data_IF_318208248124
#
_entry.id   IF_318208248124
#
_cell.length_a   1.000
_cell.length_b   1.000
_cell.length_c   1.000
_cell.angle_alpha   90.00
_cell.angle_beta   90.00
_cell.angle_gamma   90.00
#
_symmetry.space_group_name_H-M   'P 1'
#
loop_
_entity.id
_entity.type
_entity.pdbx_description
1 polymer ?
#
# COMPACT_ATOMS: atom_id res chain seq x y z
N UNK A 1 43.32 12.15 10.96
CA UNK A 1 42.68 13.22 10.58
C UNK A 1 41.67 13.84 11.22
N UNK A 2 41.44 14.49 12.27
CA UNK A 2 40.52 15.13 12.84
C UNK A 2 39.50 15.67 11.83
N UNK A 3 38.56 15.89 12.00
CA UNK A 3 37.13 16.33 11.12
C UNK A 3 36.75 17.87 11.91
N UNK A 4 36.63 18.25 10.86
CA UNK A 4 36.22 19.90 11.88
C UNK A 4 34.89 19.91 12.97
N UNK A 5 35.07 19.95 14.14
CA UNK A 5 34.22 19.54 15.04
C UNK A 5 33.36 21.24 14.90
N UNK A 6 32.35 20.63 14.96
CA UNK A 6 31.08 21.87 14.84
C UNK A 6 30.67 22.75 16.27
N UNK A 7 30.14 24.02 15.71
CA UNK A 7 29.95 24.67 17.02
C UNK A 7 28.84 24.52 18.29
N UNK A 8 29.02 24.23 19.18
CA UNK A 8 28.07 23.78 20.42
C UNK A 8 27.99 22.42 20.53
N UNK A 9 29.29 21.50 19.99
CA UNK A 9 29.15 20.13 20.45
C UNK A 9 30.61 19.85 21.24
N UNK A 10 30.78 19.58 22.06
CA UNK A 10 31.57 18.82 23.02
C UNK A 10 32.22 18.16 22.19
N UNK A 11 34.22 18.18 22.08
CA UNK A 11 34.95 17.34 21.17
C UNK A 11 34.86 15.58 21.73
N UNK A 12 34.71 15.79 23.20
CA UNK A 12 34.37 14.47 23.73
C UNK A 12 33.21 13.80 23.44
N UNK A 13 32.14 14.02 23.20
CA UNK A 13 30.45 13.83 22.90
C UNK A 13 31.10 13.08 21.16
N UNK A 14 31.62 14.45 20.83
CA UNK A 14 31.58 14.17 19.28
C UNK A 14 32.29 12.66 19.05
N UNK A 15 33.69 12.23 19.98
CA UNK A 15 34.85 11.34 19.56
C UNK A 15 34.03 10.19 19.82
N UNK A 16 33.08 10.16 21.25
CA UNK A 16 32.81 8.94 22.01
C UNK A 16 31.20 8.61 20.63
N UNK A 17 31.05 9.34 20.05
CA UNK A 17 30.02 8.86 18.92
C UNK A 17 30.52 8.36 17.66
N UNK A 18 31.89 8.61 17.65
CA UNK A 18 32.67 8.44 15.99
C UNK A 18 33.05 6.80 16.40
N UNK A 19 33.25 6.81 17.92
CA UNK A 19 33.71 5.11 18.53
C UNK A 19 32.90 4.55 18.68
N UNK A 20 31.71 4.83 19.20
CA UNK A 20 30.59 3.76 19.34
C UNK A 20 30.27 3.56 17.90
N UNK A 21 30.34 4.19 16.81
CA UNK A 21 30.15 3.79 15.31
C UNK A 21 31.19 2.80 14.81
N UNK A 22 31.99 3.15 15.01
CA UNK A 22 32.96 1.80 14.91
C UNK A 22 32.71 0.47 15.05
N UNK A 23 32.45 0.49 16.50
CA UNK A 23 32.03 -0.64 17.43
C UNK A 23 30.58 -1.25 16.66
N UNK A 24 29.66 -0.67 16.32
CA UNK A 24 28.52 -1.11 16.04
C UNK A 24 28.87 -1.02 14.30
N UNK A 25 29.91 -0.99 13.57
CA UNK A 25 30.13 -1.47 12.26
C UNK A 25 31.17 -2.96 12.26
N UNK A 26 31.40 -2.91 13.25
CA UNK A 26 32.62 -4.02 13.26
C UNK A 26 32.21 -5.40 14.24
N UNK A 27 30.92 -5.29 14.49
CA UNK A 27 30.27 -6.01 15.52
C UNK A 27 30.60 -6.15 16.96
N UNK A 28 30.73 -5.18 17.30
CA UNK A 28 31.54 -5.30 19.09
C UNK A 28 30.80 -4.57 20.09
N UNK A 29 29.34 -4.73 19.68
CA UNK A 29 28.55 -3.53 20.72
C UNK A 29 28.60 -3.67 22.14
N UNK A 30 28.76 -2.73 22.53
CA UNK A 30 28.75 -2.82 24.21
C UNK A 30 27.70 -2.86 24.85
N UNK A 31 26.67 -1.57 24.66
CA UNK A 31 25.87 -1.34 25.37
C UNK A 31 24.27 -1.59 24.53
N UNK A 32 24.18 -2.18 23.37
CA UNK A 32 23.20 -2.20 22.80
C UNK A 32 23.05 -3.82 22.05
N UNK A 33 21.94 -3.92 21.15
CA UNK A 33 21.70 -4.99 20.61
C UNK A 33 22.74 -5.33 18.83
N UNK A 34 23.80 -4.34 18.99
CA UNK A 34 24.57 -4.31 17.94
C UNK A 34 23.70 -3.87 16.56
N UNK A 35 22.40 -3.62 16.11
CA UNK A 35 21.33 -3.40 15.09
C UNK A 35 22.12 -1.97 14.62
N UNK A 36 22.74 -1.29 13.41
CA UNK A 36 22.98 -0.49 12.68
C UNK A 36 21.39 1.02 12.99
N UNK A 37 21.00 0.88 13.72
CA UNK A 37 19.65 1.86 14.40
C UNK A 37 20.80 3.36 14.66
N UNK A 38 20.10 4.34 14.68
CA UNK A 38 19.92 5.70 15.37
C UNK A 38 20.25 5.61 16.62
N UNK A 39 19.31 5.24 17.37
CA UNK A 39 18.54 4.98 18.17
C UNK A 39 19.81 3.83 19.18
N UNK A 40 20.82 3.06 18.50
CA UNK A 40 21.44 2.35 18.72
C UNK A 40 22.74 3.03 19.39
N UNK A 41 23.51 4.17 18.10
CA UNK A 41 24.38 4.92 18.02
C UNK A 41 24.33 5.85 19.44
N UNK A 42 23.34 6.21 19.53
CA UNK A 42 23.46 7.07 20.84
C UNK A 42 23.40 6.81 22.32
N UNK A 43 22.58 5.38 22.24
CA UNK A 43 23.13 4.44 23.33
C UNK A 43 24.25 4.16 23.52
N UNK A 44 25.21 3.91 22.65
CA UNK A 44 26.46 2.51 22.63
C UNK A 44 27.09 3.93 22.65
N UNK A 45 27.34 5.16 22.40
CA UNK A 45 28.06 6.23 22.57
C UNK A 45 27.49 7.20 24.66
N UNK A 46 26.83 6.12 24.69
CA UNK A 46 26.15 6.83 26.13
C UNK A 46 25.56 8.46 26.37
N UNK A 47 25.44 8.99 24.79
CA UNK A 47 25.01 10.65 24.87
C UNK A 47 23.76 10.75 24.75
N UNK A 48 23.27 11.83 25.26
CA UNK A 48 21.64 12.32 24.61
C UNK A 48 21.51 11.67 23.06
N UNK A 49 20.01 11.93 23.09
CA UNK A 49 19.41 12.06 21.48
C UNK A 49 19.65 13.48 21.03
N UNK A 50 19.83 14.35 21.87
CA UNK A 50 19.77 16.03 21.57
C UNK A 50 21.13 16.10 21.26
N UNK A 51 21.92 15.73 21.33
CA UNK A 51 23.77 15.70 21.55
C UNK A 51 24.04 14.79 20.63
N UNK A 52 23.28 13.68 19.41
CA UNK A 52 23.60 13.23 18.62
C UNK A 52 23.36 14.03 17.54
N UNK A 53 21.81 14.78 17.54
CA UNK A 53 20.99 15.63 16.96
C UNK A 53 21.90 16.55 16.38
N UNK A 54 22.22 17.08 17.13
CA UNK A 54 23.41 18.76 17.03
C UNK A 54 24.91 17.89 16.10
N UNK A 55 24.97 16.59 15.97
CA UNK A 55 26.38 16.34 15.73
C UNK A 55 26.10 15.55 14.28
N UNK A 56 25.96 16.59 13.65
CA UNK A 56 25.12 16.62 11.87
C UNK A 56 26.33 16.10 11.30
N UNK A 57 27.35 16.24 11.38
CA UNK A 57 29.23 15.82 10.18
C UNK A 57 28.76 14.10 10.52
N UNK A 58 28.69 13.31 12.12
CA UNK A 58 29.05 12.49 12.63
C UNK A 58 27.66 11.63 12.08
N UNK A 59 26.44 12.38 11.86
CA UNK A 59 25.21 11.47 11.37
C UNK A 59 25.37 11.38 9.76
N UNK A 60 26.08 12.70 9.36
CA UNK A 60 26.39 12.40 7.90
C UNK A 60 27.24 10.88 7.37
N UNK A 61 28.15 11.10 8.47
CA UNK A 61 29.29 9.79 8.03
C UNK A 61 28.80 8.70 8.25
N UNK A 62 27.32 8.25 9.18
CA UNK A 62 26.52 6.79 9.32
C UNK A 62 26.00 7.07 8.78
N UNK A 63 24.69 7.78 8.07
CA UNK A 63 24.21 7.63 7.15
C UNK A 63 24.77 7.24 5.80
N UNK A 64 25.59 7.31 5.25
CA UNK A 64 26.56 6.95 3.84
C UNK A 64 27.32 5.98 4.49
N UNK A 65 28.04 5.26 5.54
CA UNK A 65 28.53 4.11 6.10
C UNK A 65 27.44 3.16 6.23
N UNK A 66 26.32 3.68 6.61
CA UNK A 66 24.81 2.67 6.99
C UNK A 66 24.41 1.78 5.04
N UNK A 67 24.36 3.09 4.50
CA UNK A 67 24.17 3.26 3.50
C UNK A 67 25.04 2.01 2.45
N UNK A 68 26.11 2.08 2.78
CA UNK A 68 27.16 1.37 2.22
C UNK A 68 27.50 -0.18 2.63
N UNK A 69 26.90 -0.31 3.84
CA UNK A 69 27.24 -1.41 4.50
C UNK A 69 26.05 -2.60 4.16
N UNK A 70 26.48 -3.78 3.88
CA UNK A 70 25.97 -4.87 3.02
C UNK A 70 24.38 -4.66 3.95
N UNK A 71 24.09 -4.48 5.16
CA UNK A 71 23.09 -4.87 5.76
C UNK A 71 22.25 -3.68 5.43
N UNK A 72 22.48 -2.21 5.15
CA UNK A 72 21.89 -1.21 4.38
C UNK A 72 21.53 -1.42 3.24
N UNK A 73 22.15 -1.75 2.25
CA UNK A 73 21.87 -2.64 1.02
C UNK A 73 20.87 -3.48 0.75
N UNK A 74 20.41 -4.58 2.01
CA UNK A 74 19.76 -5.26 2.02
C UNK A 74 18.25 -4.55 2.54
N UNK A 75 18.32 -3.93 3.17
CA UNK A 75 17.52 -2.95 4.03
C UNK A 75 16.82 -2.33 2.73
N UNK A 76 17.55 -1.78 2.12
CA UNK A 76 16.98 -0.79 0.73
C UNK A 76 16.29 -1.92 -0.12
N UNK A 77 16.86 -3.29 -0.94
CA UNK A 77 16.34 -4.02 -1.24
C UNK A 77 15.06 -4.17 -1.21
N UNK A 78 14.71 -4.53 0.88
CA UNK A 78 13.52 -4.75 0.49
C UNK A 78 12.53 -4.12 0.96
N UNK A 79 12.80 -2.51 1.46
CA UNK A 79 11.96 -1.66 0.88
C UNK A 79 11.58 -1.32 -0.18
N UNK A 80 12.23 -1.29 -1.24
CA UNK A 80 11.69 -1.26 -2.68
C UNK A 80 10.84 -2.12 -3.24
N UNK A 81 11.30 -4.03 -3.07
CA UNK A 81 10.36 -4.63 -3.02
C UNK A 81 8.76 -4.56 -2.26
N UNK A 82 8.86 -4.14 -1.05
CA UNK A 82 7.79 -4.01 -0.04
C UNK A 82 7.31 -2.97 -0.95
N UNK A 83 7.75 -1.90 -1.19
CA UNK A 83 7.14 -0.88 -1.71
C UNK A 83 6.41 -1.52 -3.28
N UNK A 84 7.30 -2.48 -3.94
CA UNK A 84 6.81 -2.93 -5.42
C UNK A 84 5.24 -4.08 -5.13
N UNK A 85 5.58 -5.05 -3.82
CA UNK A 85 4.35 -5.66 -3.37
C UNK A 85 3.35 -4.84 -3.04
N UNK A 86 3.20 -3.48 -2.16
CA UNK A 86 2.18 -2.66 -1.90
C UNK A 86 1.66 -2.20 -3.02
N UNK A 87 2.18 -1.73 -4.19
CA UNK A 87 1.62 -1.49 -5.92
C UNK A 87 1.08 -2.47 -5.94
N UNK A 88 1.42 -3.57 -6.39
CA UNK A 88 0.96 -4.48 -6.81
C UNK A 88 -0.60 -4.96 -5.75
N UNK A 89 -0.68 -4.91 -4.97
CA UNK A 89 -1.87 -5.38 -4.07
C UNK A 89 -2.73 -4.36 -4.17
N UNK A 90 -1.88 -2.99 -4.39
CA UNK A 90 -2.93 -1.78 -4.85
C UNK A 90 -3.83 -2.29 -6.14
N UNK A 91 -3.18 -2.18 -7.02
CA UNK A 91 -3.55 -2.15 -8.59
C UNK A 91 -4.38 -3.72 -8.75
N UNK A 92 -3.95 -4.84 -7.49
CA UNK A 92 -4.83 -5.99 -7.79
C UNK A 92 -6.21 -5.51 -7.38
N UNK A 93 -6.05 -4.55 -6.24
CA UNK A 93 -7.30 -4.45 -5.28
C UNK A 93 -8.74 -3.46 -6.41
N UNK A 94 -8.01 -2.50 -6.92
CA UNK A 94 -8.88 -1.52 -8.07
C UNK A 94 -9.10 -2.39 -8.89
N UNK A 95 -8.57 -3.74 -9.99
CA UNK A 95 -8.74 -4.54 -11.08
C UNK A 95 -9.99 -5.23 -10.25
N UNK A 96 -9.80 -6.01 -8.82
CA UNK A 96 -11.30 -6.39 -8.47
C UNK A 96 -12.58 -5.57 -8.41
N UNK A 97 -12.13 -4.81 -7.91
CA UNK A 97 -13.28 -3.57 -7.17
C UNK A 97 -14.50 -3.24 -8.97
N UNK A 98 -13.19 -3.28 -9.87
CA UNK A 98 -13.89 -2.67 -11.28
C UNK A 98 -14.87 -3.98 -11.64
N UNK A 99 -13.86 -5.39 -11.73
CA UNK A 99 -14.68 -6.59 -12.09
C UNK A 99 -16.03 -6.64 -11.58
N UNK A 100 -16.26 -6.35 -10.28
CA UNK A 100 -17.07 -6.40 -9.56
C UNK A 100 -18.61 -5.47 -10.17
N UNK A 101 -17.75 -4.09 -10.08
CA UNK A 101 -18.72 -3.45 -10.26
C UNK A 101 -19.58 -3.73 -11.89
N UNK A 102 -18.59 -3.96 -12.82
CA UNK A 102 -19.46 -4.61 -13.80
C UNK A 102 -20.24 -6.31 -13.42
N UNK A 103 -19.37 -7.12 -12.67
CA UNK A 103 -20.53 -8.05 -12.59
C UNK A 103 -21.91 -7.73 -12.39
N UNK A 104 -22.15 -7.02 -11.46
CA UNK A 104 -23.36 -6.21 -10.72
C UNK A 104 -23.71 -5.12 -11.67
N UNK A 105 -23.38 -4.85 -12.65
CA UNK A 105 -24.04 -4.03 -13.86
C UNK A 105 -24.68 -4.95 -14.75
N UNK A 106 -23.63 -5.81 -14.98
CA UNK A 106 -23.97 -7.08 -15.84
C UNK A 106 -25.68 -7.34 -15.49
N UNK A 107 -25.55 -8.00 -14.06
CA UNK A 107 -26.78 -8.43 -13.66
C UNK A 107 -28.03 -7.63 -13.34
N UNK A 108 -27.76 -6.56 -12.81
CA UNK A 108 -28.87 -5.94 -12.93
C UNK A 108 -29.44 -5.29 -14.37
N UNK A 109 -28.70 -5.50 -15.56
CA UNK A 109 -29.35 -5.52 -16.93
C UNK A 109 -29.94 -6.53 -17.19
N UNK A 110 -29.17 -8.08 -17.04
CA UNK A 110 -29.83 -9.27 -16.87
C UNK A 110 -31.39 -9.79 -16.19
N UNK A 111 -31.81 -8.73 -15.26
CA UNK A 111 -33.15 -8.96 -14.24
C UNK A 111 -33.95 -7.57 -14.92
N UNK A 112 -33.59 -6.53 -15.50
CA UNK A 112 -34.42 -5.93 -16.06
C UNK A 112 -34.98 -6.62 -17.57
N UNK A 113 -33.52 -6.98 -18.07
CA UNK A 113 -34.38 -7.73 -19.52
C UNK A 113 -34.96 -8.82 -18.78
N UNK A 114 -35.21 -9.89 -18.15
CA UNK A 114 -35.77 -10.54 -17.44
C UNK A 114 -37.36 -10.27 -17.27
N UNK A 115 -37.34 -8.87 -16.55
CA UNK A 115 -38.82 -8.45 -16.45
C UNK A 115 -39.46 -8.26 -17.08
N UNK A 116 -39.03 -7.27 -18.67
CA UNK A 116 -39.28 -6.96 -19.90
C UNK A 116 -40.05 -8.17 -20.55
N UNK A 117 -39.25 -9.47 -20.82
CA UNK A 117 -39.59 -10.22 -21.39
C UNK A 117 -40.69 -11.63 -20.52
N UNK A 118 -40.64 -11.20 -19.52
CA UNK A 118 -41.94 -11.78 -18.97
C UNK A 118 -43.39 -11.10 -19.27
N UNK A 119 -42.76 -9.55 -19.00
CA UNK A 119 -43.92 -8.83 -19.32
C UNK A 119 -44.82 -9.23 -20.71
N UNK A 120 -43.70 -8.76 -21.67
CA UNK A 120 -44.08 -8.91 -23.29
C UNK A 120 -44.77 -10.26 -23.63
N UNK A 121 -44.18 -11.58 -22.36
CA UNK A 121 -45.15 -12.76 -22.92
C UNK A 121 -46.81 -12.77 -22.42
N UNK A 122 -46.75 -12.26 -20.67
CA UNK A 122 -47.82 -11.77 -20.73
C UNK A 122 -48.86 -11.41 -21.37
N UNK A 123 -48.63 -10.65 -22.28
CA UNK A 123 -49.29 -9.74 -22.94
C UNK A 123 -49.34 -10.08 -24.32
N UNK A 124 -48.15 -10.95 -24.93
CA UNK A 124 -49.00 -11.77 -26.06
C UNK A 124 -50.15 -12.91 -25.54
N UNK A 125 -49.83 -13.55 -24.61
CA UNK A 125 -50.96 -14.70 -23.95
C UNK A 125 -52.44 -13.55 -23.95
N UNK A 126 -52.56 -12.83 -23.44
CA UNK A 126 -53.77 -12.00 -23.37
C UNK A 126 -54.23 -11.57 -24.31
N UNK A 127 -53.15 -11.14 -25.33
CA UNK A 127 -53.56 -10.95 -26.67
C UNK A 127 -54.71 -11.88 -27.66
N UNK A 128 -53.49 -13.58 -27.25
CA UNK A 128 -54.05 -14.32 -28.24
C UNK A 128 -54.99 -15.05 -27.51
N UNK A 129 -55.56 -14.55 -26.23
CA UNK A 129 -56.85 -15.29 -25.72
C UNK A 129 -58.00 -14.53 -25.91
N UNK A 130 -57.74 -12.89 -26.95
CA UNK A 130 -59.00 -12.38 -27.14
C UNK A 130 -59.65 -13.17 -28.07
N UNK A 131 -60.57 -14.14 -27.61
CA UNK A 131 -61.82 -14.40 -28.57
C UNK A 131 -62.71 -13.39 -29.25
N UNK A 132 -62.63 -13.29 -30.27
CA UNK A 132 -63.41 -12.19 -31.14
C UNK A 132 -64.99 -13.36 -31.91
N UNK A 133 -66.11 -12.77 -31.32
CA UNK A 133 -67.31 -14.03 -31.42
C UNK A 133 -67.60 -13.25 -32.91
N UNK A 134 -67.76 -14.02 -34.02
CA UNK A 134 -67.94 -13.89 -35.11
C UNK A 134 -69.30 -13.78 -35.09
N UNK A 135 -70.49 -13.07 -34.90
CA UNK A 135 -71.81 -12.93 -35.24
C UNK A 135 -72.39 -13.34 -36.63
N UNK A 136 -72.44 -14.45 -36.16
CA UNK A 136 -73.36 -15.55 -37.87
C UNK A 136 -74.81 -14.95 -37.69
N UNK A 137 -74.71 -13.80 -39.02
CA UNK A 137 -75.45 -12.70 -39.26
C UNK A 137 -77.08 -13.86 -39.38
N UNK A 138 -77.84 -13.41 -38.93
CA UNK A 138 -79.66 -13.88 -38.86
C UNK A 138 -79.91 -13.43 -40.29
N UNK A 139 -80.00 -13.91 -41.51
CA UNK A 139 -80.66 -13.72 -42.15
C UNK A 139 -82.05 -14.28 -41.80
N UNK A 140 -82.57 -12.77 -41.56
CA UNK A 140 -84.49 -13.03 -41.62
C UNK A 140 -84.72 -11.89 -42.77
N UNK A 141 -85.26 -13.14 -43.50
CA UNK A 141 -86.31 -12.94 -44.48
C UNK A 141 -88.14 -12.42 -44.06
N UNK A 142 -88.57 -11.20 -44.97
CA UNK A 142 -89.63 -10.96 -45.06
C UNK A 142 -90.24 -9.54 -44.12
#
# INVERSE_FOLDING_TARGET
MTGPSQPGLSHKAEQALREAMERLFTGQPVRTDGKLTKQNLWREAGVSRATMNHATAVLADWDNRVSQSTAGKHDEKQATEIARLCRRLSNNRHERQRLQDEVDAAATVIAALLAENAALRDQLTKRSAVVVPLYRGQAVRE
#
